data_IF_651925182674
#
_entry.id   IF_651925182674
#
_cell.length_a   1.000
_cell.length_b   1.000
_cell.length_c   1.000
_cell.angle_alpha   90.00
_cell.angle_beta   90.00
_cell.angle_gamma   90.00
#
_symmetry.space_group_name_H-M   'P 1'
#
loop_
_entity.id
_entity.type
_entity.pdbx_description
1 polymer ?
#
# COMPACT_ATOMS: atom_id res chain seq x y z
N UNK A 1 -4.07 -0.41 5.07
CA UNK A 1 -3.55 -1.36 4.83
C UNK A 1 -2.94 -2.29 6.19
N UNK A 2 -2.84 -3.38 5.96
CA UNK A 2 -3.00 -4.66 7.21
C UNK A 2 -2.09 -4.49 8.08
N UNK A 3 -1.28 -3.41 7.93
CA UNK A 3 0.04 -2.65 9.10
C UNK A 3 0.52 -3.94 9.30
N UNK A 4 1.28 -5.03 8.30
CA UNK A 4 2.29 -6.22 8.27
C UNK A 4 3.12 -5.51 9.09
N UNK A 5 3.84 -6.01 9.86
CA UNK A 5 5.47 -5.60 10.03
C UNK A 5 6.36 -4.88 8.89
N UNK A 6 7.12 -4.01 8.77
CA UNK A 6 8.11 -3.76 7.75
C UNK A 6 9.20 -3.94 8.51
N UNK A 7 10.01 -5.27 7.44
CA UNK A 7 10.83 -6.17 7.65
C UNK A 7 12.48 -5.24 7.64
N UNK A 8 13.61 -5.18 8.60
CA UNK A 8 14.54 -4.73 7.76
C UNK A 8 14.98 -6.18 6.96
N UNK A 9 15.65 -5.66 5.80
CA UNK A 9 15.69 -6.76 5.03
C UNK A 9 17.17 -7.24 5.38
N UNK A 10 16.89 -9.18 5.46
CA UNK A 10 18.03 -10.20 5.43
C UNK A 10 17.65 -11.16 4.75
N UNK A 11 18.44 -11.92 4.58
CA UNK A 11 18.32 -13.57 3.80
C UNK A 11 17.56 -14.53 4.51
N UNK A 12 17.80 -14.41 5.39
CA UNK A 12 17.34 -15.30 6.61
C UNK A 12 15.85 -15.48 6.53
N UNK A 13 15.45 -14.46 6.26
CA UNK A 13 13.97 -13.87 6.68
C UNK A 13 12.85 -14.08 5.63
N UNK A 14 12.39 -15.51 5.93
CA UNK A 14 10.79 -15.27 5.15
C UNK A 14 9.98 -14.81 5.64
N UNK A 15 9.27 -13.48 5.12
CA UNK A 15 8.34 -12.56 5.64
C UNK A 15 7.22 -12.99 4.39
N UNK A 16 6.10 -13.37 5.36
CA UNK A 16 4.62 -13.52 4.91
C UNK A 16 4.10 -11.83 5.26
N UNK A 17 3.17 -10.95 4.01
CA UNK A 17 2.46 -10.54 4.26
C UNK A 17 1.17 -10.95 4.27
N UNK A 18 0.04 -10.15 5.46
CA UNK A 18 -1.50 -10.32 4.70
C UNK A 18 -2.05 -9.99 3.42
N UNK A 19 -1.05 -8.93 2.70
CA UNK A 19 -2.03 -8.56 1.22
C UNK A 19 -0.99 -9.11 0.24
N UNK A 20 -0.91 -9.22 -0.85
CA UNK A 20 -0.02 -9.50 -2.25
C UNK A 20 -0.35 -8.75 -3.38
N UNK A 21 0.47 -8.55 -3.49
CA UNK A 21 0.13 -7.82 -5.30
C UNK A 21 -0.18 -8.84 -6.27
N UNK A 22 -1.42 -8.21 -7.25
CA UNK A 22 -1.98 -9.04 -8.04
C UNK A 22 -1.39 -8.91 -9.09
N UNK A 23 -0.58 -7.38 -9.64
CA UNK A 23 -0.48 -7.48 -11.19
C UNK A 23 0.28 -5.62 -10.91
N UNK A 24 0.83 -5.24 -11.74
CA UNK A 24 1.27 -3.91 -11.45
C UNK A 24 0.13 -3.11 -11.53
N UNK A 25 0.13 -1.80 -10.75
CA UNK A 25 -0.76 -1.17 -10.18
C UNK A 25 -1.98 -1.36 -9.48
N UNK A 26 -1.64 -3.34 -9.30
CA UNK A 26 -2.92 -3.71 -8.31
C UNK A 26 -2.23 -4.44 -7.22
N UNK A 27 -2.49 -3.68 -6.25
CA UNK A 27 -2.21 -4.72 -4.88
C UNK A 27 -3.50 -4.78 -3.48
N UNK A 28 -3.79 -6.34 -3.39
CA UNK A 28 -4.94 -6.91 -2.17
C UNK A 28 -4.47 -6.60 -1.18
N UNK A 29 -5.24 -6.56 -0.93
CA UNK A 29 -5.12 -6.07 1.05
C UNK A 29 -6.46 -6.53 1.72
N UNK A 30 -6.66 -6.55 3.42
CA UNK A 30 -8.10 -7.32 3.52
C UNK A 30 -8.88 -6.78 3.21
N UNK A 31 -9.14 -5.42 3.08
CA UNK A 31 -10.22 -4.52 2.79
C UNK A 31 -10.50 -4.54 1.40
N UNK A 32 -9.63 -5.11 0.38
CA UNK A 32 -10.10 -4.34 -1.05
C UNK A 32 -9.04 -4.49 -1.87
N UNK A 33 -8.78 -3.53 -3.26
CA UNK A 33 -7.75 -3.44 -3.58
C UNK A 33 -7.20 -1.81 -3.56
N UNK A 34 -6.10 -1.87 -3.61
CA UNK A 34 -5.45 -0.21 -4.02
C UNK A 34 -4.31 -0.54 -4.70
N UNK A 35 -3.67 0.53 -5.13
CA UNK A 35 -3.00 0.74 -6.16
C UNK A 35 -1.17 0.13 -5.77
N UNK A 36 -0.79 -0.76 -6.38
CA UNK A 36 0.96 -1.07 -5.35
C UNK A 36 1.70 -0.05 -5.29
N UNK A 37 1.42 1.26 -5.92
CA UNK A 37 2.56 2.04 -5.75
C UNK A 37 2.17 3.12 -4.36
N UNK A 38 0.93 3.56 -4.71
CA UNK A 38 0.27 3.45 -3.12
C UNK A 38 0.43 2.85 -1.95
N UNK A 39 0.65 1.69 -1.73
CA UNK A 39 1.08 0.68 -0.84
C UNK A 39 2.54 0.70 -0.41
N UNK A 40 3.46 1.00 -1.45
CA UNK A 40 4.97 0.82 -1.18
C UNK A 40 5.27 2.27 -0.54
N UNK A 41 4.54 3.37 -1.21
CA UNK A 41 4.95 5.24 -0.54
C UNK A 41 4.09 4.69 0.86
N UNK A 42 3.22 4.31 1.28
CA UNK A 42 2.28 4.35 2.67
C UNK A 42 3.06 3.41 3.83
N UNK A 43 3.88 2.38 2.98
CA UNK A 43 5.02 1.46 3.85
C UNK A 43 6.04 2.68 3.88
N UNK A 44 6.76 3.11 3.11
CA UNK A 44 7.86 4.14 3.52
C UNK A 44 7.68 4.98 4.32
N UNK A 45 6.64 5.68 4.34
CA UNK A 45 6.43 7.10 5.33
C UNK A 45 6.25 6.12 6.29
N UNK A 46 5.34 4.86 6.73
CA UNK A 46 5.11 4.51 7.79
C UNK A 46 6.79 4.00 8.70
N UNK A 47 7.84 3.88 8.18
CA UNK A 47 8.81 3.58 8.22
C UNK A 47 9.77 4.78 8.45
N UNK A 48 9.97 5.53 8.00
CA UNK A 48 10.50 6.48 7.65
C UNK A 48 9.94 8.48 8.40
N UNK A 49 8.85 8.15 8.56
CA UNK A 49 8.25 9.89 8.78
C UNK A 49 6.82 9.19 9.48
N UNK A 50 6.60 9.02 10.59
CA UNK A 50 5.40 8.26 11.36
C UNK A 50 4.60 9.23 11.83
N UNK A 51 5.22 10.43 12.01
CA UNK A 51 4.40 11.26 12.44
C UNK A 51 3.17 12.09 11.56
N UNK A 52 3.51 11.95 9.59
CA UNK A 52 3.11 12.27 8.72
C UNK A 52 1.94 11.16 8.12
N UNK A 53 1.80 10.00 8.99
CA UNK A 53 1.06 9.14 8.35
C UNK A 53 -0.18 9.29 8.54
N UNK A 54 -0.97 10.32 9.78
CA UNK A 54 -2.25 10.24 9.52
C UNK A 54 -2.73 11.41 8.47
N UNK A 55 -1.98 12.36 8.30
CA UNK A 55 -2.33 12.65 7.34
C UNK A 55 -2.60 12.54 6.02
N UNK A 56 -1.84 11.31 5.90
CA UNK A 56 -1.86 10.89 4.40
C UNK A 56 -3.33 9.39 4.63
N UNK A 57 -3.46 9.36 5.54
CA UNK A 57 -5.01 8.35 5.65
C UNK A 57 -6.07 9.25 5.63
N UNK A 58 -6.09 10.69 6.02
CA UNK A 58 -6.94 11.76 5.36
C UNK A 58 -6.73 11.75 4.05
N UNK A 59 -5.81 12.05 3.17
CA UNK A 59 -5.27 11.93 1.60
C UNK A 59 -6.45 10.67 0.98
N UNK A 60 -6.07 9.79 1.43
CA UNK A 60 -5.97 8.69 1.14
C UNK A 60 -7.40 8.41 0.73
N UNK A 61 -8.42 8.80 2.28
CA UNK A 61 -9.58 9.30 2.16
C UNK A 61 -10.99 10.15 1.19
N UNK A 62 -9.95 11.18 0.94
CA UNK A 62 -10.00 12.10 -0.10
C UNK A 62 -10.65 11.51 -1.31
N UNK A 63 -9.98 10.46 -1.39
CA UNK A 63 -10.81 10.14 -3.32
C UNK A 63 -9.45 9.85 -3.96
N UNK A 64 -9.79 9.22 -5.20
CA UNK A 64 -8.66 8.80 -6.49
C UNK A 64 -7.54 7.58 -6.16
N UNK A 65 -7.45 7.53 -4.94
CA UNK A 65 -6.05 6.24 -5.22
C UNK A 65 -7.36 5.19 -4.42
N UNK A 66 -8.04 5.05 -4.85
CA UNK A 66 -9.12 4.03 -4.27
C UNK A 66 -9.86 3.10 -5.84
N UNK A 67 -9.40 3.93 -6.72
CA UNK A 67 -10.11 3.29 -7.98
C UNK A 67 -8.90 3.16 -9.20
N UNK A 68 -8.79 1.70 -9.12
CA UNK A 68 -7.90 1.38 -10.54
C UNK A 68 -9.19 1.05 -11.48
N UNK A 69 -9.95 2.14 -11.49
CA UNK A 69 -10.28 1.42 -13.13
C UNK A 69 -9.43 1.82 -14.04
N UNK A 70 -9.31 0.94 -15.09
CA UNK A 70 -9.16 1.39 -16.38
C UNK A 70 -9.96 2.74 -16.60
N UNK A 71 -8.98 3.78 -16.84
CA UNK A 71 -10.29 4.51 -17.95
C UNK A 71 -10.41 4.08 -19.20
N UNK A 72 -10.73 3.24 -19.66
CA UNK A 72 -10.89 3.21 -21.38
C UNK A 72 -11.26 4.03 -21.71
N UNK A 73 -9.73 4.82 -22.32
CA UNK A 73 -10.27 6.25 -23.19
C UNK A 73 -10.65 5.50 -24.52
N UNK A 74 -11.87 5.45 -24.91
CA UNK A 74 -12.06 5.29 -26.65
C UNK A 74 -11.63 6.51 -27.62
#
# INVERSE_FOLDING_TARGET
LDKDPIPAYSPENKLSFTGKRIKRGLYKWSKGIINADLNGALNIIRKEVPESLNELIRIRNRGCGFQPFKVLAF
#
